data_IF_876126569559
#
_entry.id   IF_876126569559
#
_cell.length_a   1.000
_cell.length_b   1.000
_cell.length_c   1.000
_cell.angle_alpha   90.00
_cell.angle_beta   90.00
_cell.angle_gamma   90.00
#
_symmetry.space_group_name_H-M   'P 1'
#
loop_
_entity.id
_entity.type
_entity.pdbx_description
1 polymer ?
#
# COMPACT_ATOMS: atom_id res chain seq x y z
N UNK A 1 40.63 11.92 -7.74
CA UNK A 1 39.32 12.79 -7.56
C UNK A 1 38.22 12.08 -7.72
N UNK A 2 37.77 11.88 -6.75
CA UNK A 2 36.48 10.51 -6.41
C UNK A 2 35.20 11.48 -6.71
N UNK A 3 34.60 11.39 -7.54
CA UNK A 3 33.33 11.57 -7.61
C UNK A 3 32.21 11.56 -6.39
N UNK A 4 31.81 12.03 -5.49
CA UNK A 4 31.21 11.60 -4.32
C UNK A 4 29.61 11.44 -5.26
N UNK A 5 29.04 10.20 -4.83
CA UNK A 5 27.89 9.51 -5.34
C UNK A 5 26.58 10.43 -5.65
N UNK A 6 25.77 11.07 -6.32
CA UNK A 6 24.91 11.65 -6.22
C UNK A 6 23.83 11.07 -5.46
N UNK A 7 22.98 12.05 -5.01
CA UNK A 7 21.75 11.31 -3.90
C UNK A 7 20.35 10.43 -5.04
N UNK A 8 20.88 10.47 -6.59
CA UNK A 8 20.45 9.95 -7.18
C UNK A 8 20.82 8.29 -7.11
N UNK A 9 22.03 8.04 -6.94
CA UNK A 9 22.42 7.00 -6.81
C UNK A 9 22.55 6.06 -5.82
N UNK A 10 22.69 7.03 -5.09
CA UNK A 10 22.33 6.28 -3.36
C UNK A 10 20.93 5.71 -3.23
N UNK A 11 19.72 6.61 -3.75
CA UNK A 11 18.26 5.58 -4.26
C UNK A 11 18.59 4.99 -4.78
N UNK A 12 18.96 5.31 -6.23
CA UNK A 12 18.91 3.30 -7.07
C UNK A 12 19.48 2.61 -6.59
N UNK A 13 20.74 2.87 -6.03
CA UNK A 13 21.62 1.25 -5.10
C UNK A 13 20.12 0.90 -3.55
N UNK A 14 20.02 2.16 -3.13
CA UNK A 14 19.07 1.70 -2.15
C UNK A 14 17.68 0.84 -2.89
N UNK A 15 17.51 1.45 -3.83
CA UNK A 15 16.02 0.51 -4.13
C UNK A 15 16.49 -0.67 -4.59
N UNK A 16 17.53 -1.08 -5.03
CA UNK A 16 18.33 -2.15 -6.20
C UNK A 16 18.28 -3.17 -5.29
N UNK A 17 18.98 -2.47 -3.37
CA UNK A 17 19.30 -3.56 -2.33
C UNK A 17 17.96 -3.68 -1.63
N UNK A 18 17.21 -3.18 -1.22
CA UNK A 18 15.68 -3.31 -0.96
C UNK A 18 14.91 -4.07 -1.73
N UNK A 19 15.06 -3.92 -2.89
CA UNK A 19 14.19 -5.14 -3.60
C UNK A 19 15.40 -6.47 -3.90
N UNK A 20 16.10 -6.60 -3.50
CA UNK A 20 16.94 -7.73 -3.76
C UNK A 20 16.77 -8.43 -2.21
N UNK A 21 16.82 -7.76 -1.65
CA UNK A 21 15.99 -8.41 -0.11
C UNK A 21 15.05 -8.64 -0.26
N UNK A 22 13.93 -7.74 -0.36
CA UNK A 22 12.75 -8.63 -0.73
C UNK A 22 12.58 -9.96 -1.21
N UNK A 23 13.29 -10.19 -2.40
CA UNK A 23 13.13 -11.38 -3.46
C UNK A 23 13.83 -12.26 -3.10
N UNK A 24 14.96 -12.29 -2.12
CA UNK A 24 15.98 -13.41 -1.22
C UNK A 24 14.41 -13.81 0.05
N UNK A 25 13.52 -12.56 0.56
CA UNK A 25 12.69 -13.77 1.83
C UNK A 25 11.28 -14.06 0.71
N UNK A 26 10.98 -13.70 -0.45
CA UNK A 26 10.36 -14.12 -0.97
C UNK A 26 10.80 -15.56 -1.34
N UNK A 27 12.53 -16.17 -2.16
CA UNK A 27 12.77 -16.81 -2.20
C UNK A 27 12.88 -18.03 -1.18
N UNK A 28 13.37 -17.52 0.23
CA UNK A 28 13.32 -18.32 1.32
C UNK A 28 11.97 -18.80 1.91
N UNK A 29 11.02 -18.01 1.90
CA UNK A 29 9.21 -18.67 1.89
C UNK A 29 8.96 -19.95 1.04
N UNK A 30 9.41 -19.31 -0.14
CA UNK A 30 9.11 -20.43 -1.24
C UNK A 30 10.07 -22.08 -1.21
N UNK A 31 11.13 -22.28 -0.39
CA UNK A 31 11.98 -22.68 -0.44
C UNK A 31 11.39 -23.46 1.34
N UNK A 32 10.19 -22.97 1.60
CA UNK A 32 10.25 -23.34 2.78
C UNK A 32 11.07 -23.51 3.99
N UNK A 33 11.66 -22.68 3.82
CA UNK A 33 12.92 -21.78 5.12
C UNK A 33 12.58 -21.18 5.79
N UNK A 34 11.01 -20.08 5.26
CA UNK A 34 10.39 -19.29 6.23
C UNK A 34 8.76 -19.58 5.72
N UNK A 35 8.31 -19.67 7.32
CA UNK A 35 7.00 -20.16 7.13
C UNK A 35 6.33 -18.58 6.83
N UNK A 36 4.91 -18.09 7.01
CA UNK A 36 4.35 -17.26 7.06
C UNK A 36 4.36 -16.07 7.91
N UNK A 37 4.83 -16.46 9.17
CA UNK A 37 4.92 -15.38 9.91
C UNK A 37 6.21 -15.09 9.96
N UNK A 38 7.15 -15.80 9.85
CA UNK A 38 8.26 -15.59 9.49
C UNK A 38 9.44 -14.46 8.14
N UNK A 39 8.39 -14.77 7.56
CA UNK A 39 8.33 -14.42 6.20
C UNK A 39 7.63 -12.66 6.55
N UNK A 40 6.58 -12.65 6.95
CA UNK A 40 6.10 -10.95 7.75
C UNK A 40 7.47 -10.07 8.74
N UNK A 41 8.13 -10.86 9.27
CA UNK A 41 8.26 -10.50 10.53
C UNK A 41 10.05 -9.96 9.76
N UNK A 42 10.45 -11.06 8.85
CA UNK A 42 11.35 -10.73 7.54
C UNK A 42 11.42 -9.35 6.74
N UNK A 43 10.38 -9.21 6.27
CA UNK A 43 9.73 -8.22 5.97
C UNK A 43 9.63 -6.60 6.49
N UNK A 44 8.72 -7.25 8.02
CA UNK A 44 9.02 -5.84 8.60
C UNK A 44 10.15 -5.63 9.47
N UNK A 45 11.21 -6.31 9.70
CA UNK A 45 12.83 -6.76 9.56
C UNK A 45 13.47 -5.41 8.63
N UNK A 46 13.13 -5.45 7.45
CA UNK A 46 13.68 -4.65 6.47
C UNK A 46 13.05 -3.35 6.58
N UNK A 47 12.03 -2.94 6.87
CA UNK A 47 11.40 -1.85 6.32
C UNK A 47 10.56 -1.13 7.46
N UNK A 48 10.98 -1.27 8.36
CA UNK A 48 10.46 -0.47 9.77
C UNK A 48 11.24 -0.03 10.06
N UNK A 49 12.83 -0.08 9.97
CA UNK A 49 13.83 0.46 11.05
C UNK A 49 13.84 1.84 9.91
N UNK A 50 14.33 1.69 8.43
CA UNK A 50 14.10 2.56 7.50
C UNK A 50 13.29 3.68 7.32
N UNK A 51 11.97 3.10 7.96
CA UNK A 51 10.42 4.18 8.09
C UNK A 51 10.73 4.91 8.99
N UNK A 52 11.04 4.33 10.33
CA UNK A 52 11.03 4.70 11.49
C UNK A 52 12.39 6.28 11.42
N UNK A 53 13.49 5.86 10.54
CA UNK A 53 14.37 6.59 11.04
C UNK A 53 14.39 8.11 9.80
N UNK A 54 13.64 7.98 9.21
CA UNK A 54 13.36 8.91 8.55
C UNK A 54 12.83 10.27 8.81
N UNK A 55 13.14 11.30 8.79
CA UNK A 55 12.66 12.50 9.13
C UNK A 55 11.42 13.50 8.41
N UNK A 56 10.69 12.99 7.82
CA UNK A 56 9.83 13.24 6.53
C UNK A 56 8.81 12.48 6.94
N UNK A 57 7.38 13.13 6.58
CA UNK A 57 6.01 12.26 6.93
C UNK A 57 5.83 11.46 5.49
N UNK A 58 7.09 11.52 4.22
CA UNK A 58 6.60 10.94 2.77
C UNK A 58 7.72 9.67 3.01
N UNK A 59 8.44 9.99 3.82
CA UNK A 59 10.05 9.00 3.68
C UNK A 59 9.50 7.95 4.74
N UNK A 60 8.99 8.52 5.67
CA UNK A 60 8.11 7.68 6.84
C UNK A 60 6.88 6.57 6.45
N UNK A 61 6.78 6.47 5.16
CA UNK A 61 5.83 5.97 4.36
C UNK A 61 6.29 5.28 3.28
N UNK A 62 7.68 5.34 2.93
CA UNK A 62 8.17 4.96 1.69
C UNK A 62 8.57 5.50 0.46
N UNK A 63 8.46 6.45 0.36
CA UNK A 63 8.21 7.63 -0.74
C UNK A 63 9.70 8.82 -0.39
N UNK A 64 10.48 8.34 -1.33
CA UNK A 64 12.00 9.04 -1.25
C UNK A 64 12.05 10.43 -2.33
N UNK A 65 10.60 11.08 -2.53
CA UNK A 65 10.20 12.15 -3.49
C UNK A 65 10.18 13.18 -2.54
N UNK A 66 9.62 14.59 -3.36
CA UNK A 66 9.31 15.74 -2.68
C UNK A 66 7.78 16.00 -2.74
N UNK A 67 7.24 17.24 -1.61
CA UNK A 67 5.98 16.81 -2.05
C UNK A 67 5.12 16.74 -3.45
N UNK A 68 6.33 17.37 -3.87
CA UNK A 68 4.99 17.07 -5.82
C UNK A 68 5.01 15.98 -5.90
N UNK A 69 5.88 15.36 -5.99
CA UNK A 69 6.14 13.78 -6.31
C UNK A 69 5.52 12.43 -5.51
N UNK A 70 4.69 12.92 -4.51
CA UNK A 70 4.44 12.31 -3.63
C UNK A 70 2.59 12.47 -4.12
N UNK A 71 2.61 13.66 -3.97
CA UNK A 71 1.50 14.21 -5.07
C UNK A 71 1.02 13.44 -6.20
N UNK A 72 2.05 13.30 -7.05
CA UNK A 72 1.99 12.63 -8.37
C UNK A 72 1.73 11.45 -8.53
N UNK A 73 2.59 11.01 -7.32
CA UNK A 73 2.59 9.62 -6.99
C UNK A 73 1.01 8.53 -6.45
N UNK A 74 0.70 9.86 -5.87
CA UNK A 74 -0.52 9.25 -4.94
C UNK A 74 -1.72 9.83 -5.69
N UNK A 75 -1.86 10.72 -5.71
CA UNK A 75 -3.22 11.36 -5.95
C UNK A 75 -4.24 10.67 -7.20
N UNK A 76 -3.35 10.02 -7.95
CA UNK A 76 -4.40 8.87 -8.73
C UNK A 76 -4.96 8.09 -8.00
N UNK A 77 -5.33 8.12 -6.67
CA UNK A 77 -6.12 7.03 -5.93
C UNK A 77 -7.03 8.03 -6.02
N UNK A 78 -7.30 9.30 -6.05
CA UNK A 78 -8.71 9.78 -5.55
C UNK A 78 -9.72 9.10 -6.62
N UNK A 79 -9.49 8.97 -8.08
CA UNK A 79 -9.80 8.94 -9.09
C UNK A 79 -10.16 6.93 -9.47
N UNK A 80 -9.64 6.37 -8.06
CA UNK A 80 -10.30 5.05 -7.72
C UNK A 80 -11.73 4.83 -6.71
N UNK A 81 -11.65 6.21 -5.92
CA UNK A 81 -12.52 6.29 -5.23
C UNK A 81 -13.88 6.48 -5.92
N UNK A 82 -14.77 5.70 -5.15
CA UNK A 82 -16.37 5.89 -5.13
C UNK A 82 -17.25 7.73 -4.86
N UNK A 83 -17.89 7.88 -5.67
CA UNK A 83 -18.01 9.68 -5.49
C UNK A 83 -19.17 9.45 -4.21
N UNK A 84 -19.84 8.74 -4.10
CA UNK A 84 -20.53 8.26 -2.57
C UNK A 84 -19.20 8.33 -1.52
N UNK A 85 -18.04 8.36 -1.46
CA UNK A 85 -17.32 8.48 -0.67
C UNK A 85 -17.57 7.13 0.40
N UNK A 86 -17.07 7.24 2.06
CA UNK A 86 -17.31 6.21 3.06
C UNK A 86 -16.21 6.04 3.65
N UNK A 87 -16.10 5.50 4.81
CA UNK A 87 -15.10 4.88 5.44
C UNK A 87 -14.26 3.97 4.99
N UNK A 88 -12.96 4.77 4.70
CA UNK A 88 -11.92 4.04 3.86
C UNK A 88 -10.92 3.40 4.98
N UNK A 89 -10.29 2.08 4.79
CA UNK A 89 -9.06 1.48 5.50
C UNK A 89 -8.04 1.72 4.65
N UNK A 90 -7.14 1.83 5.18
CA UNK A 90 -5.70 2.16 4.43
C UNK A 90 -4.93 1.25 4.93
N UNK A 91 -4.68 -0.01 4.05
CA UNK A 91 -3.98 -1.51 4.51
C UNK A 91 -2.35 -0.85 4.39
N UNK A 92 -1.52 -1.28 5.85
CA UNK A 92 0.01 -0.78 5.41
C UNK A 92 0.27 0.77 5.55
N UNK A 93 -0.78 1.34 6.61
CA UNK A 93 -0.87 3.07 6.77
C UNK A 93 0.47 3.49 7.29
N UNK A 94 1.49 2.78 7.45
CA UNK A 94 2.93 3.27 8.11
C UNK A 94 2.27 4.30 9.15
N UNK A 95 3.47 5.89 8.73
CA UNK A 95 2.59 6.79 9.67
C UNK A 95 1.56 7.36 9.33
N UNK A 96 0.65 7.00 8.83
CA UNK A 96 -0.65 7.61 8.39
C UNK A 96 -0.48 8.71 7.42
N UNK A 97 0.58 8.97 6.96
CA UNK A 97 0.48 10.03 5.97
C UNK A 97 -0.36 9.92 4.70
N UNK A 98 -0.50 9.12 3.89
CA UNK A 98 -1.58 8.78 3.12
C UNK A 98 -2.90 9.04 3.38
N UNK A 99 -3.09 8.67 4.46
CA UNK A 99 -4.89 8.75 5.28
C UNK A 99 -5.09 10.44 5.17
N UNK A 100 -3.50 10.78 5.55
CA UNK A 100 -4.00 12.67 5.66
C UNK A 100 -4.71 13.11 4.40
N UNK A 101 -3.48 12.69 3.45
CA UNK A 101 -3.10 13.47 2.19
C UNK A 101 -4.18 13.10 1.35
N UNK A 102 -4.58 11.62 1.54
CA UNK A 102 -5.88 11.05 0.38
C UNK A 102 -7.45 11.73 0.91
N UNK A 103 -7.14 11.95 2.19
CA UNK A 103 -8.67 12.62 3.20
C UNK A 103 -8.82 13.97 2.26
N UNK A 104 -7.67 14.29 1.82
CA UNK A 104 -7.84 16.13 1.85
C UNK A 104 -8.17 16.12 0.35
N UNK A 105 -7.29 15.42 -0.57
CA UNK A 105 -7.12 15.82 -2.04
C UNK A 105 -8.92 15.39 -2.62
N UNK A 106 -9.25 14.11 -1.71
CA UNK A 106 -10.37 13.80 -2.01
C UNK A 106 -11.91 14.52 -2.11
N UNK A 107 -11.52 15.33 -1.30
CA UNK A 107 -12.54 16.64 -0.20
C UNK A 107 -12.43 17.76 -1.43
N UNK A 108 -11.32 17.68 -1.55
CA UNK A 108 -10.79 18.92 -3.37
C UNK A 108 -11.77 18.33 -4.39
N UNK A 109 -11.83 17.01 -4.57
CA UNK A 109 -13.03 16.41 -5.58
C UNK A 109 -14.30 16.41 -5.19
N UNK A 110 -14.59 16.64 -3.84
CA UNK A 110 -16.00 16.63 -3.44
C UNK A 110 -16.52 15.41 -2.88
N UNK A 111 -15.24 14.54 -2.35
CA UNK A 111 -15.40 13.23 -2.38
C UNK A 111 -15.17 13.28 -0.81
N UNK A 112 -15.95 13.00 0.25
CA UNK A 112 -15.89 12.46 1.57
C UNK A 112 -15.73 10.96 1.53
N UNK A 113 -14.24 11.26 2.86
CA UNK A 113 -13.98 10.03 3.39
C UNK A 113 -13.49 9.93 4.67
N UNK A 114 -13.79 8.83 5.41
CA UNK A 114 -13.38 8.68 6.68
C UNK A 114 -12.06 8.06 6.88
N UNK A 115 -10.89 8.20 7.04
CA UNK A 115 -9.99 7.42 6.77
C UNK A 115 -9.76 6.56 8.47
N UNK A 116 -9.03 5.43 8.09
CA UNK A 116 -8.71 4.20 9.06
C UNK A 116 -7.75 3.82 8.85
N UNK A 117 -6.67 3.24 9.66
CA UNK A 117 -5.59 2.29 9.47
C UNK A 117 -5.38 0.96 9.95
N UNK A 118 -4.54 0.00 9.66
CA UNK A 118 -4.02 -0.96 9.78
C UNK A 118 -2.73 -1.15 9.50
N UNK A 119 -1.59 -1.25 10.24
CA UNK A 119 -0.57 -1.39 10.05
C UNK A 119 0.47 -3.02 10.86
N UNK A 120 1.28 -3.48 10.11
CA UNK A 120 1.57 -4.83 10.91
C UNK A 120 2.64 -4.76 11.93
N UNK A 121 2.86 -3.59 11.64
CA UNK A 121 4.42 -2.70 12.70
C UNK A 121 3.71 -1.98 13.75
N UNK A 122 3.86 -2.36 15.18
CA UNK A 122 3.45 -1.69 16.49
C UNK A 122 3.86 -0.54 16.38
N UNK A 123 5.09 -0.12 16.22
CA UNK A 123 5.94 1.44 15.70
C UNK A 123 5.42 2.39 15.00
N UNK A 124 5.15 1.70 13.71
CA UNK A 124 4.67 2.64 12.54
C UNK A 124 3.07 3.15 13.36
N UNK A 125 2.61 1.63 13.63
CA UNK A 125 1.05 2.46 14.24
C UNK A 125 1.32 3.03 15.33
N UNK A 126 1.72 3.13 15.84
CA UNK A 126 1.91 4.46 17.38
C UNK A 126 2.40 5.69 16.56
N UNK A 127 3.62 5.97 15.60
CA UNK A 127 3.83 7.10 15.19
C UNK A 127 2.56 7.50 14.54
N UNK A 128 1.74 6.89 13.31
CA UNK A 128 0.25 6.50 12.76
C UNK A 128 -0.63 7.87 13.83
N UNK A 129 -0.68 7.20 14.72
CA UNK A 129 -1.50 7.90 15.96
C UNK A 129 -0.74 9.35 16.50
N UNK A 130 0.08 9.60 16.75
CA UNK A 130 1.10 10.43 16.93
C UNK A 130 0.83 11.62 15.80
N UNK A 131 0.96 11.14 14.74
CA UNK A 131 0.77 12.18 13.51
C UNK A 131 -0.58 12.82 13.34
N UNK A 132 -1.93 11.58 13.13
CA UNK A 132 -2.77 11.89 13.51
C UNK A 132 -3.82 11.64 14.34
N UNK A 133 -3.70 12.45 15.56
CA UNK A 133 -4.32 12.19 16.82
C UNK A 133 -6.15 12.40 16.70
N UNK A 134 -6.55 12.89 15.84
CA UNK A 134 -8.06 12.85 15.70
C UNK A 134 -8.12 11.50 15.08
N UNK A 135 -7.91 10.94 14.47
CA UNK A 135 -7.94 9.51 14.35
C UNK A 135 -7.11 7.82 14.84
N UNK A 136 -6.73 8.58 15.94
CA UNK A 136 -5.61 7.48 16.48
C UNK A 136 -6.64 6.16 17.27
N UNK A 137 -7.93 6.51 17.47
CA UNK A 137 -8.89 5.55 17.70
C UNK A 137 -9.07 4.42 16.30
N UNK A 138 -8.91 5.01 15.27
CA UNK A 138 -9.03 4.65 13.73
C UNK A 138 -7.88 3.79 13.27
N UNK A 139 -6.86 3.13 14.16
CA UNK A 139 -5.64 3.09 13.98
C UNK A 139 -5.27 1.84 14.68
N UNK A 140 -5.42 0.59 13.83
CA UNK A 140 -4.82 -0.58 14.59
C UNK A 140 -3.28 -1.13 14.33
N UNK A 141 -3.19 -1.99 15.23
CA UNK A 141 -1.49 -2.81 15.24
C UNK A 141 -2.19 -4.56 15.02
N UNK A 142 -2.13 -4.60 13.48
CA UNK A 142 -2.09 -6.14 13.11
C UNK A 142 -1.68 -6.65 12.01
N UNK A 143 -1.58 -7.62 11.91
CA UNK A 143 -1.31 -8.52 10.72
C UNK A 143 -2.50 -8.35 9.32
N UNK A 144 -2.45 -7.89 8.87
CA UNK A 144 -3.68 -7.77 7.82
C UNK A 144 -4.40 -9.02 7.09
N UNK A 145 -2.92 -9.84 6.63
CA UNK A 145 -3.54 -11.24 6.17
C UNK A 145 -3.95 -12.00 8.17
N UNK A 146 -5.18 -12.25 7.64
CA UNK A 146 -6.46 -13.14 8.59
C UNK A 146 -6.56 -12.41 9.64
N UNK A 147 -6.05 -10.61 9.41
CA UNK A 147 -6.68 -9.67 10.68
C UNK A 147 -8.32 -9.72 10.48
N UNK A 148 -9.21 -10.15 11.39
CA UNK A 148 -10.38 -9.35 12.24
C UNK A 148 -11.05 -8.27 12.00
N UNK A 149 -11.09 -7.50 11.38
CA UNK A 149 -11.47 -5.82 11.89
C UNK A 149 -12.89 -5.58 12.57
N UNK A 150 -12.75 -4.61 13.65
CA UNK A 150 -13.83 -5.00 14.36
C UNK A 150 -15.18 -4.19 13.57
N UNK A 151 -15.84 -3.91 12.22
CA UNK A 151 -15.99 -3.52 11.32
C UNK A 151 -15.69 -4.01 9.72
N UNK A 152 -16.54 -3.55 9.28
CA UNK A 152 -16.11 -3.86 7.59
C UNK A 152 -16.60 -2.20 6.90
N UNK A 153 -15.60 -2.01 6.17
CA UNK A 153 -15.14 -0.55 5.46
C UNK A 153 -15.99 -0.25 4.12
N UNK A 154 -16.25 0.81 3.16
CA UNK A 154 -16.75 0.75 2.06
C UNK A 154 -15.54 0.85 1.12
N UNK A 155 -14.71 1.46 1.59
CA UNK A 155 -13.51 1.47 0.55
C UNK A 155 -12.04 0.67 1.44
N UNK A 156 -11.43 -0.07 1.06
CA UNK A 156 -10.26 -0.65 1.46
C UNK A 156 -9.05 -0.48 0.56
N UNK A 157 -7.95 -0.10 0.61
CA UNK A 157 -6.94 0.26 0.13
C UNK A 157 -5.47 -0.87 0.30
N UNK A 158 -5.22 -1.35 -0.45
CA UNK A 158 -4.00 -2.09 -0.12
C UNK A 158 -2.91 -2.51 -1.15
N UNK A 159 -1.54 -2.87 -1.33
CA UNK A 159 -0.74 -3.76 -1.58
C UNK A 159 -1.05 -5.04 -1.78
N UNK A 160 -0.29 -6.12 -2.76
CA UNK A 160 -0.58 -7.27 -2.76
C UNK A 160 1.01 -7.87 -2.78
N UNK A 161 1.84 -7.11 -2.54
CA UNK A 161 3.38 -6.78 -1.88
C UNK A 161 3.34 -7.08 -0.13
N UNK A 162 2.02 -7.19 0.38
CA UNK A 162 2.44 -7.28 2.05
C UNK A 162 2.29 -8.56 2.52
N UNK A 163 1.83 -9.50 1.38
CA UNK A 163 1.77 -11.30 1.82
C UNK A 163 2.67 -12.05 0.62
N UNK A 164 3.75 -13.09 0.75
CA UNK A 164 4.34 -13.94 -0.13
C UNK A 164 3.21 -13.98 -1.77
N UNK A 165 3.87 -14.14 -3.06
CA UNK A 165 3.27 -14.18 -4.07
C UNK A 165 1.78 -15.14 -3.98
N UNK A 166 2.28 -16.35 -3.05
CA UNK A 166 1.66 -17.57 -2.98
C UNK A 166 0.28 -17.55 -2.18
N UNK A 167 0.23 -16.74 -1.10
CA UNK A 167 -0.64 -16.14 -0.78
C UNK A 167 -1.73 -14.62 -0.99
N UNK A 168 -1.32 -14.27 -1.99
CA UNK A 168 -2.19 -13.17 -2.48
C UNK A 168 -3.48 -13.58 -2.72
N UNK A 169 -3.29 -14.91 -3.63
CA UNK A 169 -5.31 -15.07 -3.50
C UNK A 169 -6.01 -15.45 -2.57
N UNK A 170 -5.48 -15.94 -1.57
CA UNK A 170 -6.21 -15.81 -0.08
C UNK A 170 -6.03 -14.31 0.65
N UNK A 171 -5.40 -13.72 0.44
CA UNK A 171 -4.96 -12.43 1.12
C UNK A 171 -6.46 -11.35 0.42
N UNK A 172 -6.47 -11.22 -1.11
CA UNK A 172 -7.57 -10.82 -1.63
C UNK A 172 -9.09 -11.66 -1.18
N UNK A 173 -9.15 -12.72 -1.00
CA UNK A 173 -10.29 -13.14 -0.41
C UNK A 173 -10.77 -12.91 0.90
N UNK A 174 -9.57 -12.87 1.60
CA UNK A 174 -9.62 -12.10 2.99
C UNK A 174 -10.41 -10.77 3.25
N UNK A 175 -10.01 -9.97 2.41
CA UNK A 175 -10.17 -8.53 2.14
C UNK A 175 -11.69 -8.24 1.38
N UNK A 176 -12.21 -9.55 0.67
CA UNK A 176 -13.15 -9.27 -0.13
C UNK A 176 -14.10 -9.67 0.64
N UNK A 177 -14.06 -10.45 1.47
CA UNK A 177 -14.85 -11.69 2.62
C UNK A 177 -15.21 -10.84 3.70
N UNK A 178 -14.15 -10.62 4.38
CA UNK A 178 -14.31 -9.79 6.10
C UNK A 178 -13.79 -8.36 6.06
N UNK A 179 -13.44 -7.80 5.41
CA UNK A 179 -12.87 -6.49 5.19
C UNK A 179 -13.69 -5.59 4.63
N UNK A 180 -13.56 -5.68 3.24
CA UNK A 180 -14.76 -4.84 2.53
C UNK A 180 -16.07 -4.68 2.99
N UNK A 181 -16.92 -3.82 3.05
CA UNK A 181 -18.67 -4.18 3.46
C UNK A 181 -19.17 -4.87 1.93
N UNK A 182 -20.38 -4.99 2.22
CA UNK A 182 -21.18 -5.44 0.62
C UNK A 182 -21.50 -4.27 0.07
N UNK A 183 -20.95 -4.28 -1.05
CA UNK A 183 -21.53 -3.67 -2.10
C UNK A 183 -20.17 -1.97 -1.91
N UNK A 184 -19.44 -2.64 -1.10
CA UNK A 184 -18.08 -1.61 -1.18
C UNK A 184 -17.11 -2.29 -2.42
N UNK A 185 -15.58 -1.21 -1.97
CA UNK A 185 -14.74 -1.49 -2.98
C UNK A 185 -13.24 -1.72 -2.74
N UNK A 186 -12.56 -2.47 -2.80
CA UNK A 186 -11.02 -2.87 -3.10
C UNK A 186 -10.36 -2.53 -3.92
N UNK A 187 -9.29 -1.59 -3.61
CA UNK A 187 -8.66 -0.43 -4.24
C UNK A 187 -7.07 -1.49 -4.28
N UNK A 188 -6.35 -1.97 -5.11
CA UNK A 188 -5.42 -2.80 -5.01
C UNK A 188 -3.93 -1.41 -5.61
N UNK A 189 -3.11 -0.81 -4.90
CA UNK A 189 -2.33 -0.12 -5.70
C UNK A 189 -1.81 1.23 -4.47
N UNK A 190 -0.60 2.05 -4.38
CA UNK A 190 -0.07 2.34 -6.16
C UNK A 190 0.42 1.45 -6.47
N UNK A 191 0.95 0.92 -7.34
CA UNK A 191 2.34 0.10 -7.64
C UNK A 191 3.06 0.27 -8.83
N UNK A 192 4.01 -0.24 -9.09
CA UNK A 192 4.74 0.58 -10.52
C UNK A 192 4.86 -0.69 -11.18
N UNK A 193 4.78 -0.48 -12.51
CA UNK A 193 4.57 -1.21 -13.42
C UNK A 193 4.98 -0.96 -14.81
N UNK A 194 5.78 -2.06 -16.15
CA UNK A 194 5.58 -1.31 -17.70
C UNK A 194 4.22 -0.74 -18.04
N UNK A 195 4.60 0.03 -19.04
CA UNK A 195 3.53 0.77 -19.15
C UNK A 195 2.31 -0.37 -19.95
N UNK A 196 3.07 -1.17 -20.81
CA UNK A 196 2.32 -1.79 -21.64
C UNK A 196 2.16 -3.43 -21.15
N UNK A 197 2.19 -3.13 -19.60
CA UNK A 197 2.17 -4.74 -19.13
C UNK A 197 0.55 -4.31 -17.81
N UNK A 198 -0.01 -5.36 -17.56
CA UNK A 198 -0.86 -5.50 -16.44
C UNK A 198 -0.46 -6.85 -15.50
N UNK A 199 0.28 -7.32 -15.48
CA UNK A 199 0.40 -8.42 -14.52
C UNK A 199 -0.46 -8.65 -13.09
N UNK A 200 0.08 -7.69 -12.16
CA UNK A 200 -0.72 -7.46 -11.03
C UNK A 200 -2.71 -7.84 -11.15
N UNK A 201 -2.95 -6.90 -12.10
CA UNK A 201 -4.32 -7.12 -12.60
C UNK A 201 -4.93 -7.97 -13.40
N UNK A 202 -3.47 -9.14 -13.73
CA UNK A 202 -4.13 -10.61 -14.51
C UNK A 202 -4.24 -11.59 -13.54
N UNK A 203 -3.03 -11.54 -12.56
CA UNK A 203 -2.89 -12.18 -11.78
C UNK A 203 -4.08 -12.18 -10.74
N UNK A 204 -5.03 -11.28 -10.68
CA UNK A 204 -6.20 -11.20 -9.69
C UNK A 204 -7.58 -11.61 -10.41
N UNK A 205 -7.47 -11.70 -11.73
CA UNK A 205 -8.15 -12.15 -12.69
C UNK A 205 -8.54 -13.30 -12.91
N UNK A 206 -6.82 -14.20 -13.09
CA UNK A 206 -6.88 -15.35 -12.89
C UNK A 206 -7.13 -16.28 -12.06
N UNK A 207 -6.96 -15.22 -10.60
CA UNK A 207 -8.00 -15.82 -9.28
C UNK A 207 -9.56 -15.76 -9.13
N UNK A 208 -9.59 -15.01 -10.19
CA UNK A 208 -11.21 -15.37 -10.64
C UNK A 208 -12.00 -14.55 -10.10
N UNK A 209 -11.55 -13.09 -9.95
CA UNK A 209 -12.36 -11.82 -9.53
C UNK A 209 -12.13 -11.00 -10.94
N UNK A 210 -13.16 -10.39 -10.52
CA UNK A 210 -13.43 -9.04 -11.98
C UNK A 210 -12.89 -7.71 -11.38
N UNK A 211 -12.02 -7.04 -12.29
CA UNK A 211 -11.79 -5.88 -12.02
C UNK A 211 -12.51 -4.77 -12.90
N UNK A 212 -13.18 -4.32 -12.09
CA UNK A 212 -14.20 -3.00 -11.83
C UNK A 212 -13.65 -1.76 -12.90
N UNK A 213 -12.56 -1.50 -12.39
CA UNK A 213 -11.62 -0.63 -13.43
C UNK A 213 -10.10 -0.15 -12.94
N UNK A 214 -9.49 0.57 -13.56
CA UNK A 214 -8.42 1.12 -13.15
C UNK A 214 -7.87 2.58 -13.55
N UNK A 215 -6.91 2.87 -13.13
CA UNK A 215 -6.04 4.63 -12.95
C UNK A 215 -4.50 4.31 -12.99
N UNK A 216 -4.17 5.34 -13.75
CA UNK A 216 -2.69 5.43 -13.72
C UNK A 216 -2.47 6.47 -14.18
N UNK A 217 -0.71 7.05 -13.33
CA UNK A 217 -0.35 8.43 -13.79
C UNK A 217 1.35 8.05 -14.41
N UNK A 218 1.52 9.01 -15.36
CA UNK A 218 3.24 8.83 -15.58
C UNK A 218 4.00 8.61 -14.71
N UNK A 219 5.01 7.41 -14.15
CA UNK A 219 5.87 7.41 -13.54
C UNK A 219 7.43 8.38 -13.77
N UNK A 220 8.56 8.50 -13.08
CA UNK A 220 9.54 9.26 -13.90
C UNK A 220 10.30 8.32 -14.70
N UNK A 221 10.46 7.27 -14.88
CA UNK A 221 10.79 6.42 -15.54
C UNK A 221 10.22 6.31 -16.67
N UNK A 222 10.50 6.60 -17.95
CA UNK A 222 9.27 6.52 -19.07
C UNK A 222 8.61 5.31 -19.33
N UNK A 223 9.40 4.24 -19.17
CA UNK A 223 8.87 2.93 -19.54
C UNK A 223 7.87 2.61 -18.36
N UNK A 224 7.99 2.91 -17.16
CA UNK A 224 6.85 2.49 -16.19
C UNK A 224 6.30 3.88 -16.09
N UNK A 225 4.66 2.90 -15.32
CA UNK A 225 3.32 4.20 -14.96
C UNK A 225 2.88 3.57 -13.23
N UNK A 226 2.66 4.65 -12.67
CA UNK A 226 1.84 4.17 -11.32
C UNK A 226 0.70 3.90 -11.61
N UNK A 227 0.61 2.79 -11.65
CA UNK A 227 -1.17 2.14 -11.15
C UNK A 227 -1.89 1.71 -10.45
N UNK A 228 -2.87 1.80 -10.05
CA UNK A 228 -4.25 1.18 -9.11
C UNK A 228 -5.13 0.74 -10.03
N UNK A 229 -5.79 -0.22 -9.45
CA UNK A 229 -6.98 -1.15 -9.91
C UNK A 229 -8.06 -1.21 -8.61
N UNK A 230 -9.15 -1.30 -8.99
CA UNK A 230 -10.28 -2.14 -7.95
C UNK A 230 -10.88 -3.43 -8.20
N UNK A 231 -11.54 -4.06 -6.99
CA UNK A 231 -12.90 -4.52 -7.32
C UNK A 231 -13.97 -3.94 -6.65
N UNK A 232 -15.07 -4.13 -7.38
CA UNK A 232 -16.58 -3.95 -6.52
C UNK A 232 -17.10 -5.01 -6.39
N UNK A 233 -17.38 -5.06 -5.21
CA UNK A 233 -18.30 -6.58 -4.28
C UNK A 233 -19.89 -5.79 -4.71
N UNK A 234 -20.48 -7.11 -5.10
CA UNK A 234 -22.11 -6.85 -5.45
C UNK A 234 -22.99 -6.34 -3.45
N UNK A 235 -23.80 -5.77 -3.87
CA UNK A 235 -24.83 -5.52 -2.73
C UNK A 235 -24.82 -6.88 -2.38
#
# INVERSE_FOLDING_TARGET
MNAEPSAADDLASSKERSWREAAAIDAAYKAGELDQEGWHEAVRALIEPAYLAADNPRAQSGHSGDPARWEHARRLLTRALPASGGDLLDVGCANGHLMETLTAWAAEDGIHIQPYGVDISLALAALARERCPQWASRIWHANAMGWQPPRTFAIVRTGLDYVPPQLRGAYVEHLLTQVVAPGGRLIVGVFNEERDQHLLEREVTMMGHHVGGRVTAPHRHPALLYKAFWLDISP
#
